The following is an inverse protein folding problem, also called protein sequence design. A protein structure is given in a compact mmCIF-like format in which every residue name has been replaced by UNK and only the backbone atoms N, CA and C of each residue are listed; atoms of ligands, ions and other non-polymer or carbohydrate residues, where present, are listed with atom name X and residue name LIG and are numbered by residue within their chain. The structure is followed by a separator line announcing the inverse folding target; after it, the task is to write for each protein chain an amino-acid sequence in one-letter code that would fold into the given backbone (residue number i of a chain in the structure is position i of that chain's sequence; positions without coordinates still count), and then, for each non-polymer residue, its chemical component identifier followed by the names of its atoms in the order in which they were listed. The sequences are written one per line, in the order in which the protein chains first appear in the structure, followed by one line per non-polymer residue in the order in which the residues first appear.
data_IF_699793531414
#
_entry.id   IF_699793531414
#
_cell.length_a   1.000
_cell.length_b   1.000
_cell.length_c   1.000
_cell.angle_alpha   90.00
_cell.angle_beta   90.00
_cell.angle_gamma   90.00
#
_symmetry.space_group_name_H-M   'P 1'
#
loop_
_entity.id
_entity.type
_entity.pdbx_description
1 polymer ?
#
# COMPACT_ATOMS: atom_id res chain seq x y z
N UNK A 1 10.58 4.04 6.74
CA UNK A 1 11.53 3.31 7.10
C UNK A 1 13.21 3.98 6.50
N UNK A 2 14.47 3.46 6.97
CA UNK A 2 15.42 3.72 6.53
C UNK A 2 16.16 2.87 7.10
N UNK A 3 18.00 2.65 6.56
CA UNK A 3 18.73 2.35 6.93
C UNK A 3 19.08 2.32 8.52
N UNK A 4 19.53 3.85 8.32
CA UNK A 4 20.35 4.55 9.60
C UNK A 4 19.15 5.57 10.24
N UNK A 5 18.51 5.04 11.74
CA UNK A 5 17.29 5.99 12.32
C UNK A 5 18.27 6.39 13.60
N UNK A 6 17.68 7.78 13.42
CA UNK A 6 18.14 8.60 14.54
C UNK A 6 17.69 10.19 15.14
N UNK A 7 18.59 11.02 15.56
CA UNK A 7 18.91 12.38 15.72
C UNK A 7 20.14 12.39 15.03
N UNK A 8 20.02 13.56 13.94
CA UNK A 8 21.31 13.70 13.44
C UNK A 8 20.83 15.70 13.25
N UNK A 9 21.94 16.04 13.16
CA UNK A 9 21.98 17.55 13.09
C UNK A 9 22.35 17.83 11.38
N UNK A 10 21.73 18.64 10.71
CA UNK A 10 22.29 19.01 9.53
C UNK A 10 21.58 20.87 9.43
N UNK A 11 22.55 21.67 8.33
CA UNK A 11 22.09 22.43 8.02
C UNK A 11 21.06 22.94 7.54
N UNK A 12 20.31 24.01 7.70
CA UNK A 12 18.73 24.28 6.83
C UNK A 12 19.00 24.65 6.01
N UNK A 13 17.98 24.15 5.44
CA UNK A 13 18.38 23.86 4.06
C UNK A 13 19.08 22.79 3.18
N UNK A 14 19.44 21.89 3.74
CA UNK A 14 20.04 20.32 3.21
C UNK A 14 18.83 19.74 2.34
N UNK A 15 19.05 19.33 1.37
CA UNK A 15 17.96 18.73 0.15
C UNK A 15 17.67 17.58 1.12
N UNK A 16 16.32 17.62 1.15
CA UNK A 16 15.95 16.02 1.74
C UNK A 16 16.29 14.53 1.07
N UNK A 17 16.61 14.83 0.14
CA UNK A 17 17.56 13.70 -0.87
C UNK A 17 18.73 13.25 0.39
N UNK A 18 19.43 14.00 0.66
CA UNK A 18 20.37 14.21 1.00
C UNK A 18 20.70 13.26 2.80
N UNK A 19 19.44 14.10 3.60
CA UNK A 19 18.97 13.40 4.47
C UNK A 19 18.93 12.23 4.82
N UNK A 20 17.69 11.23 3.41
CA UNK A 20 17.46 10.37 3.46
C UNK A 20 18.03 9.58 3.07
N UNK A 21 19.39 9.48 2.02
CA UNK A 21 20.08 8.78 1.32
C UNK A 21 21.57 8.54 1.40
N UNK A 22 21.92 9.96 1.89
CA UNK A 22 23.30 10.34 2.46
C UNK A 22 23.90 9.69 4.02
N UNK A 23 22.75 10.68 4.52
CA UNK A 23 23.04 10.37 5.91
C UNK A 23 21.92 9.01 6.31
N UNK A 24 20.79 8.95 6.38
CA UNK A 24 20.03 7.89 6.45
C UNK A 24 19.87 6.30 5.62
N UNK A 25 21.23 6.93 4.86
CA UNK A 25 21.42 5.00 4.00
C UNK A 25 20.59 4.83 3.52
N UNK A 26 19.11 5.69 3.03
CA UNK A 26 18.15 5.00 2.33
C UNK A 26 17.24 3.50 2.64
N UNK A 27 16.50 2.77 1.86
CA UNK A 27 15.98 2.53 2.18
C UNK A 27 15.97 0.81 2.65
N UNK A 28 15.51 0.25 3.39
CA UNK A 28 15.91 -0.93 4.08
C UNK A 28 16.28 -2.22 2.84
N UNK A 29 16.26 -3.07 2.48
CA UNK A 29 16.50 -4.11 1.64
C UNK A 29 16.56 -3.61 -0.13
N UNK A 30 16.83 -2.53 -0.19
CA UNK A 30 16.63 -1.49 -1.37
C UNK A 30 15.48 -1.68 -2.13
N UNK A 31 14.11 -1.32 -1.37
CA UNK A 31 12.90 -1.77 -1.79
C UNK A 31 12.90 0.39 -2.31
N UNK A 32 11.79 0.32 -2.96
CA UNK A 32 11.59 2.22 -3.42
C UNK A 32 11.44 2.97 -2.48
N UNK A 33 12.11 4.50 -2.04
CA UNK A 33 11.39 4.94 -1.63
C UNK A 33 10.15 5.57 -1.75
N UNK A 34 9.22 5.97 -1.21
CA UNK A 34 7.76 6.51 -1.88
C UNK A 34 7.54 8.17 -1.33
N UNK A 35 7.76 8.41 -0.79
CA UNK A 35 7.74 9.53 0.55
C UNK A 35 8.10 9.68 2.00
N UNK A 36 8.36 11.31 2.12
CA UNK A 36 8.51 11.43 3.71
C UNK A 36 7.23 12.45 3.95
N UNK A 37 6.98 12.02 5.29
CA UNK A 37 6.22 12.82 6.51
C UNK A 37 6.92 13.64 7.13
N UNK A 38 7.11 14.98 6.73
CA UNK A 38 7.89 16.05 7.93
C UNK A 38 7.02 16.99 8.44
N UNK A 39 7.14 17.27 9.80
CA UNK A 39 6.92 18.15 10.74
C UNK A 39 6.10 17.63 11.85
N UNK A 40 6.13 16.71 12.26
CA UNK A 40 5.72 15.97 13.24
C UNK A 40 4.23 15.21 13.04
N UNK A 41 3.24 14.90 13.70
CA UNK A 41 1.90 14.23 13.32
C UNK A 41 0.99 14.74 12.83
N UNK A 42 1.36 16.13 12.47
CA UNK A 42 0.27 17.40 11.80
C UNK A 42 1.22 17.60 10.74
N UNK A 43 2.24 17.16 10.38
CA UNK A 43 3.12 17.74 9.32
C UNK A 43 2.23 17.61 8.17
N UNK A 44 2.82 17.68 6.58
CA UNK A 44 2.45 16.90 5.58
C UNK A 44 2.87 15.86 4.81
N UNK A 45 2.90 14.77 3.80
CA UNK A 45 3.89 14.22 3.10
C UNK A 45 4.17 15.13 1.77
N UNK A 46 6.01 14.72 1.64
CA UNK A 46 6.83 15.39 0.35
C UNK A 46 6.82 13.62 -0.69
N UNK A 47 6.24 13.58 -1.57
CA UNK A 47 6.95 12.21 -2.57
C UNK A 47 7.96 12.60 -3.29
N UNK A 48 8.42 11.61 -3.75
CA UNK A 48 9.71 11.16 -4.41
C UNK A 48 10.18 12.27 -5.64
N UNK A 49 8.85 12.92 -5.93
CA UNK A 49 9.05 13.65 -7.31
C UNK A 49 9.84 14.87 -6.94
N UNK A 50 9.83 15.58 -5.54
CA UNK A 50 10.30 17.06 -4.33
C UNK A 50 11.22 16.32 -3.57
N UNK A 51 11.90 15.08 -3.80
CA UNK A 51 13.16 14.29 -3.17
C UNK A 51 14.59 16.05 -3.20
N UNK A 52 14.70 16.55 -3.80
CA UNK A 52 15.59 17.70 -3.80
C UNK A 52 14.93 18.80 -3.36
N UNK A 53 14.03 19.12 -2.69
CA UNK A 53 13.36 19.83 -2.38
C UNK A 53 14.10 20.30 -0.77
N UNK A 54 14.88 21.35 -1.43
CA UNK A 54 15.28 21.95 0.42
C UNK A 54 14.63 21.93 1.77
N UNK A 55 14.76 21.47 3.03
CA UNK A 55 14.80 21.38 4.28
C UNK A 55 14.60 22.75 4.78
N UNK A 56 13.60 23.84 4.40
CA UNK A 56 13.67 24.91 4.49
C UNK A 56 12.14 25.36 5.36
N UNK A 57 11.97 26.14 5.93
CA UNK A 57 10.35 26.67 6.07
C UNK A 57 9.62 26.44 5.14
N UNK A 58 10.14 27.51 3.78
CA UNK A 58 9.55 28.34 2.67
C UNK A 58 8.84 27.29 1.74
N UNK A 59 10.26 26.26 1.48
CA UNK A 59 10.01 25.26 0.55
C UNK A 59 9.35 24.45 1.17
N UNK A 60 9.31 23.62 2.42
CA UNK A 60 8.47 22.63 2.71
C UNK A 60 6.84 23.46 3.06
N UNK A 61 6.51 24.36 3.45
CA UNK A 61 5.59 24.86 3.32
C UNK A 61 4.84 25.15 1.81
N UNK A 62 5.39 25.28 1.31
CA UNK A 62 5.33 25.52 -0.52
C UNK A 62 4.48 23.74 -1.03
N UNK A 63 5.34 22.81 -0.24
CA UNK A 63 4.49 21.38 -0.75
C UNK A 63 3.42 20.76 0.22
N UNK A 64 2.57 22.01 0.90
CA UNK A 64 1.75 21.63 2.00
C UNK A 64 1.97 20.39 2.89
N UNK A 65 3.34 20.64 3.82
CA UNK A 65 4.24 20.23 4.92
C UNK A 65 4.44 21.20 5.85
N UNK A 66 4.93 21.05 6.99
CA UNK A 66 5.12 22.25 8.03
C UNK A 66 6.85 21.57 8.52
N UNK A 67 7.81 22.49 8.40
CA UNK A 67 9.01 21.97 9.22
C UNK A 67 8.62 21.81 10.73
N UNK A 68 7.58 21.76 11.68
CA UNK A 68 7.62 21.82 13.04
C UNK A 68 8.78 21.28 13.75
N UNK A 69 8.72 20.01 14.01
CA UNK A 69 9.77 19.78 14.96
C UNK A 69 11.54 18.98 14.15
N UNK A 70 11.17 18.98 13.03
CA UNK A 70 11.86 18.87 12.21
C UNK A 70 12.05 16.72 12.07
N UNK A 71 11.03 16.28 12.78
CA UNK A 71 10.93 15.03 12.60
C UNK A 71 10.46 14.22 11.20
N UNK A 72 11.36 13.42 10.46
CA UNK A 72 11.05 12.86 9.65
C UNK A 72 10.49 11.09 9.59
N UNK A 73 9.47 11.32 9.30
CA UNK A 73 9.12 9.84 9.05
C UNK A 73 8.71 9.12 7.56
N UNK A 74 9.80 8.54 6.69
CA UNK A 74 10.09 8.33 5.76
C UNK A 74 9.55 6.60 5.30
N UNK A 75 8.64 6.67 3.94
CA UNK A 75 8.03 5.29 3.55
C UNK A 75 8.40 5.49 2.58
N UNK A 76 8.29 3.63 2.18
CA UNK A 76 8.68 3.16 1.11
C UNK A 76 7.29 2.63 0.08
N UNK A 77 7.72 1.35 -0.67
CA UNK A 77 6.44 1.39 -1.64
C UNK A 77 5.23 0.33 -0.74
N UNK A 78 6.00 -0.07 0.29
CA UNK A 78 5.09 -0.91 1.46
C UNK A 78 4.31 -0.10 2.14
N UNK A 79 4.32 0.76 2.06
CA UNK A 79 3.50 2.06 3.23
C UNK A 79 2.10 2.22 2.43
N UNK A 80 0.90 2.26 2.84
CA UNK A 80 -0.39 2.96 2.37
C UNK A 80 -0.73 4.30 2.75
N UNK A 81 -1.02 5.31 1.53
CA UNK A 81 -0.87 6.48 1.61
C UNK A 81 -2.40 7.05 2.52
N UNK A 82 -3.34 5.92 2.31
CA UNK A 82 -4.74 5.98 2.85
C UNK A 82 -4.23 5.50 4.51
N UNK A 83 -3.38 4.85 5.12
CA UNK A 83 -3.05 4.48 6.22
C UNK A 83 -2.45 5.38 7.18
N UNK A 84 -1.41 5.79 6.15
CA UNK A 84 -1.00 6.46 6.85
C UNK A 84 -1.57 8.07 7.09
N UNK A 85 -3.04 8.79 6.71
CA UNK A 85 -3.32 9.73 6.51
C UNK A 85 -3.92 9.37 8.11
N UNK A 86 -4.35 7.88 7.94
CA UNK A 86 -5.35 7.80 9.42
C UNK A 86 -4.26 7.58 10.17
N UNK A 87 -3.50 6.89 10.58
CA UNK A 87 -2.58 6.96 11.76
C UNK A 87 -2.63 8.70 12.61
N UNK A 88 -2.27 9.38 11.64
CA UNK A 88 -1.53 10.37 12.13
C UNK A 88 -2.94 11.29 12.18
N UNK A 89 -4.43 11.16 11.17
CA UNK A 89 -5.26 11.63 12.18
C UNK A 89 -6.12 10.75 13.63
N UNK A 90 -5.64 10.18 13.43
CA UNK A 90 -6.10 9.16 14.80
C UNK A 90 -5.11 9.67 16.36
N UNK A 91 -3.69 10.32 15.79
CA UNK A 91 -3.24 11.14 16.79
C UNK A 91 -3.62 12.23 17.33
N UNK A 92 -3.90 13.24 16.04
CA UNK A 92 -3.94 14.40 16.25
C UNK A 92 -5.18 14.73 16.98
N UNK A 93 -6.57 13.53 16.94
CA UNK A 93 -7.59 13.71 17.37
C UNK A 93 -7.67 13.46 18.76
N UNK A 94 -6.90 13.08 18.72
CA UNK A 94 -6.61 12.53 20.87
C UNK A 94 -5.90 13.23 21.35
N UNK A 95 -5.18 13.71 20.72
CA UNK A 95 -4.08 15.26 20.95
C UNK A 95 -4.98 16.63 21.15
N UNK A 96 -6.17 16.35 20.30
CA UNK A 96 -7.24 17.44 20.57
C UNK A 96 -7.67 17.91 21.76
N UNK A 97 -7.38 19.40 22.31
CA UNK A 97 -8.08 20.11 23.00
C UNK A 97 -9.78 20.05 23.53
N UNK A 98 -10.00 19.79 21.98
CA UNK A 98 -11.98 19.96 21.47
C UNK A 98 -12.46 21.67 22.11
N UNK A 99 -11.38 22.19 21.81
CA UNK A 99 -12.13 24.07 22.20
C UNK A 99 -12.90 24.19 21.03
N UNK A 100 -12.50 24.19 20.04
CA UNK A 100 -13.06 24.67 18.75
C UNK A 100 -14.11 23.71 17.99
N UNK A 101 -15.03 23.83 17.27
CA UNK A 101 -15.90 22.68 16.76
C UNK A 101 -15.17 22.09 15.30
N UNK A 102 -14.80 22.98 14.47
CA UNK A 102 -14.10 22.75 13.23
C UNK A 102 -12.82 21.77 13.44
N UNK A 103 -12.03 21.68 14.24
CA UNK A 103 -11.20 20.49 15.28
C UNK A 103 -11.75 19.30 15.69
N UNK A 104 -12.78 19.64 17.16
CA UNK A 104 -13.27 18.47 17.64
C UNK A 104 -14.00 17.77 16.68
N UNK A 105 -14.70 18.19 16.05
CA UNK A 105 -15.88 17.43 15.21
C UNK A 105 -15.15 16.95 13.84
N UNK A 106 -14.50 17.39 13.32
CA UNK A 106 -13.82 17.46 11.93
C UNK A 106 -13.07 16.45 11.74
N UNK A 107 -11.84 16.30 12.52
CA UNK A 107 -11.02 15.60 12.92
C UNK A 107 -11.66 13.95 13.00
N UNK A 108 -12.30 13.82 14.07
CA UNK A 108 -13.06 12.46 13.96
C UNK A 108 -13.68 12.22 12.78
N UNK A 109 -14.66 12.99 11.60
CA UNK A 109 -15.31 13.10 10.69
C UNK A 109 -14.35 12.68 9.47
N UNK A 110 -13.32 13.29 9.42
CA UNK A 110 -12.27 12.81 8.69
C UNK A 110 -11.92 11.12 8.38
N UNK A 111 -11.56 10.96 10.04
CA UNK A 111 -10.94 9.64 10.15
C UNK A 111 -11.89 8.60 10.07
N UNK A 112 -12.90 8.64 10.30
CA UNK A 112 -14.43 8.41 9.88
C UNK A 112 -14.64 7.73 8.75
N UNK A 113 -14.43 9.07 7.49
CA UNK A 113 -14.33 8.62 6.14
C UNK A 113 -13.48 7.68 5.73
N UNK A 114 -11.79 7.80 6.08
CA UNK A 114 -10.85 7.14 5.72
C UNK A 114 -10.87 5.85 6.77
N UNK A 115 -11.45 5.85 7.38
CA UNK A 115 -11.56 4.23 7.91
C UNK A 115 -12.71 3.27 6.97
N UNK A 116 -13.54 4.36 6.06
CA UNK A 116 -14.55 3.48 5.73
C UNK A 116 -14.19 3.08 4.16
N UNK A 117 -12.92 4.11 3.78
CA UNK A 117 -12.09 3.76 2.55
C UNK A 117 -10.92 2.68 2.73
N UNK A 118 -10.71 2.53 3.66
CA UNK A 118 -10.10 1.74 4.42
C UNK A 118 -10.18 0.51 4.44
N UNK A 119 -12.10 0.57 4.48
CA UNK A 119 -12.74 -0.80 4.37
C UNK A 119 -13.24 -1.42 3.18
N UNK A 120 -13.12 -0.75 1.99
CA UNK A 120 -13.85 -1.18 1.23
C UNK A 120 -14.94 -0.38 0.67
N UNK A 121 -15.64 0.07 1.56
CA UNK A 121 -16.56 0.84 1.51
C UNK A 121 -16.95 2.31 1.61
N UNK A 122 -15.95 3.18 1.13
CA UNK A 122 -15.87 4.29 0.86
C UNK A 122 -16.13 4.21 -0.47
N UNK A 123 -16.65 5.62 -1.37
CA UNK A 123 -17.11 6.60 -2.54
C UNK A 123 -16.57 7.60 -2.69
N UNK A 124 -16.69 7.84 -4.36
CA UNK A 124 -15.94 8.78 -5.25
C UNK A 124 -16.43 10.14 -4.00
N UNK A 125 -17.70 10.08 -3.59
CA UNK A 125 -18.06 11.79 -2.92
C UNK A 125 -17.83 11.75 -1.58
N UNK A 126 -17.32 10.62 -0.67
CA UNK A 126 -16.94 10.64 0.31
C UNK A 126 -15.00 11.54 0.22
N UNK A 127 -14.55 10.93 -0.90
CA UNK A 127 -13.04 11.80 -1.05
C UNK A 127 -13.45 13.26 -1.47
N UNK A 128 -14.61 13.53 -2.02
CA UNK A 128 -14.91 15.19 -2.03
C UNK A 128 -15.59 15.73 -0.90
N UNK A 129 -15.94 15.01 -0.14
CA UNK A 129 -15.81 15.19 0.98
C UNK A 129 -15.19 15.35 2.01
N UNK A 130 -14.43 15.01 1.82
CA UNK A 130 -12.82 14.86 2.47
C UNK A 130 -11.85 15.65 2.37
N UNK A 131 -11.87 16.50 1.43
CA UNK A 131 -10.92 17.57 0.61
C UNK A 131 -11.53 18.47 1.18
N UNK A 132 -12.90 19.10 1.06
CA UNK A 132 -13.66 19.84 1.55
C UNK A 132 -13.94 19.83 2.64
N UNK A 133 -14.02 19.50 3.86
CA UNK A 133 -13.78 19.22 5.38
C UNK A 133 -12.44 19.30 5.65
N UNK A 134 -11.69 19.12 5.23
CA UNK A 134 -9.90 19.01 5.41
C UNK A 134 -9.33 20.43 5.71
N UNK A 135 -10.45 21.06 4.07
CA UNK A 135 -9.58 22.80 3.86
C UNK A 135 -10.41 23.46 5.37
N UNK A 136 -11.76 23.05 5.21
CA UNK A 136 -12.97 23.94 6.39
C UNK A 136 -12.08 23.82 7.92
N UNK A 137 -11.44 22.95 8.04
CA UNK A 137 -10.64 22.63 9.46
C UNK A 137 -9.29 23.68 9.89
N UNK A 138 -8.61 23.32 8.69
CA UNK A 138 -7.27 24.12 7.92
C UNK A 138 -7.51 25.58 8.25
N UNK A 139 -8.56 26.10 7.76
CA UNK A 139 -8.99 27.60 7.80
C UNK A 139 -9.75 27.87 9.05
N UNK A 140 -10.72 27.35 9.86
CA UNK A 140 -11.79 27.76 10.63
C UNK A 140 -11.19 27.08 12.20
N UNK A 141 -9.92 26.44 11.82
CA UNK A 141 -9.45 26.01 13.42
C UNK A 141 -8.83 27.30 14.64
N UNK A 142 -9.20 27.21 15.34
CA UNK A 142 -8.15 28.12 16.51
C UNK A 142 -6.69 28.22 16.86
N UNK A 143 -6.27 27.33 16.18
CA UNK A 143 -4.89 27.21 17.00
C UNK A 143 -3.74 26.36 16.23
N UNK A 144 -2.77 26.26 16.16
CA UNK A 144 -1.47 25.48 15.05
C UNK A 144 -2.15 24.44 14.84
N UNK A 145 -2.34 23.39 15.77
CA UNK A 145 -2.62 21.94 15.64
C UNK A 145 -4.06 21.67 14.76
N UNK A 146 -5.19 22.43 15.09
CA UNK A 146 -6.02 22.44 14.59
C UNK A 146 -5.82 23.41 13.09
N UNK A 147 -5.39 23.78 12.39
CA UNK A 147 -5.38 24.44 11.68
C UNK A 147 -4.15 23.30 10.74
N UNK A 148 -3.50 22.50 11.38
CA UNK A 148 -2.54 21.98 10.87
C UNK A 148 -2.90 20.20 10.90
N UNK A 149 -4.10 19.67 11.58
CA UNK A 149 -4.00 17.95 11.53
C UNK A 149 -4.37 17.63 10.38
N UNK A 150 -5.40 18.56 9.09
CA UNK A 150 -5.65 17.80 8.23
C UNK A 150 -4.37 18.13 6.84
N UNK A 151 -3.09 18.41 7.19
CA UNK A 151 -2.05 18.16 5.88
C UNK A 151 -1.74 16.72 5.53
N UNK A 152 -2.21 15.90 6.59
CA UNK A 152 -1.51 14.38 6.08
C UNK A 152 -2.46 14.09 5.17
N UNK A 153 -3.65 14.06 5.47
CA UNK A 153 -4.57 13.87 4.48
C UNK A 153 -4.60 15.36 2.84
N UNK A 154 -4.57 16.24 3.11
CA UNK A 154 -4.44 17.39 2.12
C UNK A 154 -3.49 16.63 1.27
N UNK A 155 -2.30 16.36 1.39
CA UNK A 155 -0.75 16.36 0.58
C UNK A 155 -1.03 14.79 0.34
N UNK A 156 -1.75 13.76 1.20
CA UNK A 156 -1.93 12.48 0.49
C UNK A 156 -2.82 12.35 -1.01
N UNK A 157 -3.99 13.27 -0.01
CA UNK A 157 -5.13 13.31 -1.65
C UNK A 157 -4.34 13.97 -3.34
N UNK A 158 -3.91 15.35 -2.39
CA UNK A 158 -2.71 15.83 -3.82
C UNK A 158 -1.59 15.02 -4.53
N UNK A 159 -1.04 14.23 -3.89
CA UNK A 159 0.44 13.10 -4.64
C UNK A 159 0.06 11.82 -4.78
N UNK A 160 -1.19 11.56 -3.76
CA UNK A 160 -1.23 9.93 -4.21
C UNK A 160 -2.62 9.39 -3.98
N UNK A 161 -3.63 10.18 -5.11
CA UNK A 161 -4.98 10.51 -5.46
C UNK A 161 -5.34 9.02 -5.44
N UNK A 162 -4.39 8.30 -6.61
CA UNK A 162 -4.43 6.93 -7.10
C UNK A 162 -4.78 6.13 -6.28
N UNK A 163 -4.16 6.07 -4.91
CA UNK A 163 -4.70 5.01 -3.81
C UNK A 163 -5.82 5.02 -3.48
N UNK A 164 -6.17 6.10 -3.27
CA UNK A 164 -7.60 6.49 -2.79
C UNK A 164 -8.36 5.66 -3.71
N UNK A 165 -8.30 6.21 -4.87
CA UNK A 165 -9.05 5.95 -5.90
C UNK A 165 -9.21 4.16 -6.13
N UNK A 166 -7.70 3.29 -6.11
CA UNK A 166 -7.90 2.02 -5.60
C UNK A 166 -8.52 1.37 -4.38
N UNK A 167 -8.69 2.13 -3.32
CA UNK A 167 -9.44 1.61 -2.57
C UNK A 167 -10.81 1.31 -2.63
N UNK A 168 -11.59 2.90 -4.05
CA UNK A 168 -12.27 2.72 -4.01
C UNK A 168 -13.05 1.99 -4.69
N UNK A 169 -11.93 1.93 -6.13
CA UNK A 169 -12.82 1.47 -7.51
C UNK A 169 -12.52 0.09 -7.53
N UNK A 170 -11.16 -0.16 -7.24
CA UNK A 170 -11.19 -1.54 -7.05
C UNK A 170 -10.84 -2.80 -6.14
N UNK A 171 -11.09 -2.09 -5.01
CA UNK A 171 -11.72 -2.58 -3.12
C UNK A 171 -10.20 -3.27 -3.27
N UNK A 172 -8.91 -2.37 -3.76
CA UNK A 172 -7.88 -3.23 -3.37
C UNK A 172 -6.96 -2.03 -2.70
N UNK A 173 -6.10 -2.28 -2.02
CA UNK A 173 -4.99 -1.97 -1.39
C UNK A 173 -3.23 -1.93 -2.04
N UNK A 174 -3.07 -1.19 -2.86
CA UNK A 174 -1.83 -1.41 -3.19
C UNK A 174 -0.48 -2.02 -2.50
N UNK A 175 -0.55 -1.27 -1.25
CA UNK A 175 0.48 -1.57 -0.55
C UNK A 175 0.64 -2.76 0.26
N UNK A 176 -0.78 -3.31 0.06
CA UNK A 176 -1.12 -4.76 1.16
C UNK A 176 -1.66 -4.46 2.69
N UNK A 177 -1.35 -3.13 3.21
CA UNK A 177 -2.24 -2.63 4.51
C UNK A 177 -3.45 -2.96 4.89
N UNK A 178 -3.92 -2.48 4.42
CA UNK A 178 -5.80 -2.53 4.91
C UNK A 178 -6.34 -3.93 4.79
N UNK A 179 -6.09 -4.29 5.74
CA UNK A 179 -6.52 -6.22 5.42
C UNK A 179 -8.12 -6.48 5.44
N UNK A 180 -9.38 -5.79 5.45
CA UNK A 180 -10.40 -5.63 5.02
C UNK A 180 -10.72 -5.63 3.53
N UNK A 181 -9.44 -5.14 2.81
CA UNK A 181 -9.79 -5.19 0.91
C UNK A 181 -8.66 -6.88 0.69
N UNK A 182 -8.14 -7.21 1.63
CA UNK A 182 -7.63 -8.70 1.01
C UNK A 182 -7.97 -10.06 1.64
N UNK A 183 -7.69 -11.33 1.49
CA UNK A 183 -8.00 -12.13 2.49
C UNK A 183 -6.13 -12.55 2.82
N UNK A 184 -5.77 -12.69 2.21
CA UNK A 184 -4.35 -12.65 2.52
C UNK A 184 -3.53 -11.89 1.14
N UNK A 185 -2.19 -11.35 1.93
CA UNK A 185 -1.00 -10.59 1.18
C UNK A 185 -0.51 -11.42 -0.27
N UNK A 186 -0.28 -12.58 0.21
CA UNK A 186 0.06 -13.23 -1.03
C UNK A 186 -0.44 -13.35 -2.33
N UNK A 187 -2.29 -13.93 -1.92
CA UNK A 187 -3.01 -13.82 -2.86
C UNK A 187 -3.26 -12.28 -3.64
N UNK A 188 -3.06 -11.65 -2.94
CA UNK A 188 -3.94 -9.77 -3.28
C UNK A 188 -2.26 -9.62 -4.41
N UNK A 189 -1.28 -9.45 -3.99
CA UNK A 189 -0.33 -9.03 -4.48
C UNK A 189 0.52 -10.11 -6.21
N UNK A 190 -0.42 -11.13 -6.11
CA UNK A 190 -0.81 -12.03 -7.57
C UNK A 190 -1.27 -11.73 -8.55
N UNK A 191 -0.36 -10.79 -9.68
CA UNK A 191 -1.35 -10.39 -11.03
C UNK A 191 -2.34 -11.36 -11.11
N UNK A 192 -2.71 -12.66 -11.27
CA UNK A 192 -3.25 -13.56 -11.63
C UNK A 192 -4.29 -14.06 -10.19
N UNK A 193 -3.93 -13.19 -8.99
CA UNK A 193 -4.83 -13.59 -7.93
C UNK A 193 -5.02 -14.92 -7.37
N UNK A 194 -3.58 -15.81 -7.31
CA UNK A 194 -3.95 -17.08 -7.47
C UNK A 194 -4.45 -17.46 -5.80
N UNK A 195 -4.82 -18.42 -5.31
CA UNK A 195 -5.37 -19.20 -4.33
C UNK A 195 -4.24 -19.37 -3.63
N UNK A 196 -3.20 -18.94 -2.65
CA UNK A 196 -1.58 -19.09 -2.78
C UNK A 196 -2.02 -19.84 -1.37
N UNK A 197 -2.68 -19.41 -0.34
CA UNK A 197 -3.47 -20.36 0.83
C UNK A 197 -3.54 -21.73 0.86
N UNK A 198 -4.65 -21.66 -0.05
CA UNK A 198 -5.37 -22.90 -0.75
C UNK A 198 -4.59 -24.01 -1.15
N UNK A 199 -3.54 -23.62 -2.19
CA UNK A 199 -2.33 -24.51 -2.38
C UNK A 199 -1.90 -24.94 -2.10
N UNK A 200 -0.80 -23.92 -0.98
CA UNK A 200 0.06 -24.25 -0.20
C UNK A 200 -0.47 -25.20 0.97
N UNK A 201 -1.68 -25.15 1.54
CA UNK A 201 -2.29 -25.89 2.83
C UNK A 201 -2.57 -27.44 1.88
N UNK A 202 -3.45 -27.66 0.54
CA UNK A 202 -3.13 -29.05 0.09
C UNK A 202 -1.63 -29.59 -0.63
N UNK A 203 -0.69 -28.69 -0.66
CA UNK A 203 0.56 -29.45 -0.33
C UNK A 203 1.08 -29.69 1.05
N UNK A 204 0.85 -29.09 1.94
CA UNK A 204 0.75 -29.84 3.20
C UNK A 204 0.47 -30.98 3.62
N UNK A 205 -0.78 -31.02 2.71
CA UNK A 205 -2.04 -31.92 2.96
C UNK A 205 -1.23 -33.45 2.33
N UNK A 206 -0.31 -33.08 1.62
CA UNK A 206 0.56 -34.48 0.18
C UNK A 206 -0.94 -34.64 -0.79
N UNK A 207 -1.90 -33.15 -0.91
CA UNK A 207 -2.93 -33.57 -1.75
C UNK A 207 -2.22 -32.38 -2.94
N UNK A 208 -1.22 -33.09 -3.83
CA UNK A 208 -0.64 -32.42 -4.59
C UNK A 208 -1.40 -32.37 -6.16
N UNK A 209 -2.21 -33.13 -6.58
CA UNK A 209 -3.18 -33.20 -7.64
C UNK A 209 -4.22 -32.16 -7.51
N UNK A 210 -4.59 -32.15 -6.44
CA UNK A 210 -5.85 -31.22 -5.73
C UNK A 210 -5.12 -29.40 -6.02
N UNK A 211 -3.86 -29.36 -5.45
CA UNK A 211 -2.84 -28.14 -5.52
C UNK A 211 -2.92 -27.61 -6.48
N UNK A 212 -2.50 -28.83 -7.63
CA UNK A 212 -2.10 -28.63 -9.22
C UNK A 212 -2.91 -28.09 -9.99
N UNK A 213 -4.22 -28.49 -9.41
CA UNK A 213 -5.80 -28.48 -9.73
C UNK A 213 -6.04 -27.10 -10.04
N UNK A 214 -6.17 -26.59 -8.55
CA UNK A 214 -6.41 -25.11 -7.48
C UNK A 214 -6.02 -24.14 -8.52
N UNK A 215 -4.28 -24.30 -8.90
CA UNK A 215 -3.19 -23.47 -8.96
C UNK A 215 -3.68 -23.57 -10.81
N UNK A 216 -4.21 -24.37 -11.51
CA UNK A 216 -4.73 -24.25 -12.86
C UNK A 216 -5.63 -23.64 -13.16
N UNK A 217 -6.75 -23.55 -12.21
CA UNK A 217 -7.90 -22.18 -11.96
C UNK A 217 -7.84 -21.02 -12.64
N UNK A 218 -6.73 -20.29 -12.08
CA UNK A 218 -6.04 -18.95 -12.63
C UNK A 218 -4.74 -18.88 -13.81
N UNK A 219 -4.03 -19.73 -13.27
CA UNK A 219 -2.77 -20.35 -14.00
C UNK A 219 -2.56 -20.89 -15.20
N UNK A 220 -2.52 -20.77 -16.59
CA UNK A 220 -2.52 -21.96 -17.53
C UNK A 220 -1.03 -22.86 -16.99
N UNK A 221 -0.01 -21.54 -16.81
CA UNK A 221 1.19 -22.37 -17.09
C UNK A 221 1.97 -22.30 -15.44
N UNK A 222 1.77 -23.25 -14.37
CA UNK A 222 2.23 -23.49 -12.92
C UNK A 222 3.84 -23.50 -13.89
N UNK A 223 3.99 -24.62 -14.36
CA UNK A 223 5.37 -24.92 -14.65
C UNK A 223 6.39 -24.31 -15.21
N UNK A 224 6.17 -22.94 -15.81
CA UNK A 224 7.46 -21.94 -15.96
C UNK A 224 6.55 -20.37 -15.13
N UNK A 225 5.68 -20.43 -14.14
CA UNK A 225 5.92 -19.52 -13.37
C UNK A 225 6.27 -20.03 -11.89
N UNK A 226 6.45 -21.22 -11.91
CA UNK A 226 7.41 -21.93 -11.07
C UNK A 226 8.65 -21.53 -11.16
N UNK A 227 9.28 -20.97 -12.72
CA UNK A 227 10.60 -21.17 -12.93
C UNK A 227 10.80 -19.72 -12.81
N UNK A 228 10.57 -18.68 -13.36
CA UNK A 228 10.71 -17.11 -14.02
C UNK A 228 9.79 -16.18 -13.50
N UNK A 229 8.89 -16.71 -12.50
CA UNK A 229 8.08 -15.57 -11.88
C UNK A 229 9.02 -14.80 -10.76
N UNK A 230 8.95 -13.57 -10.79
CA UNK A 230 9.22 -12.76 -9.45
C UNK A 230 8.78 -12.66 -8.69
N UNK A 231 7.58 -13.62 -8.14
CA UNK A 231 7.31 -13.75 -6.73
C UNK A 231 6.67 -12.74 -5.57
N UNK A 232 5.94 -12.22 -6.58
CA UNK A 232 5.30 -10.75 -5.21
C UNK A 232 5.06 -10.79 -3.93
N UNK A 233 4.38 -11.98 -3.90
CA UNK A 233 3.82 -12.86 -2.96
C UNK A 233 4.78 -13.21 -2.23
N UNK A 234 5.65 -13.52 -2.13
CA UNK A 234 6.56 -13.39 -1.14
C UNK A 234 7.60 -12.40 -0.69
N UNK A 235 7.62 -11.77 -0.84
CA UNK A 235 8.07 -9.86 -0.84
C UNK A 235 6.96 -9.60 0.32
N UNK A 236 5.65 -10.27 0.35
CA UNK A 236 4.62 -9.64 1.06
C UNK A 236 3.90 -10.66 2.06
N UNK A 237 5.05 -11.78 2.14
CA UNK A 237 4.20 -13.04 3.04
C UNK A 237 4.70 -12.58 3.84
N UNK A 238 3.26 -12.45 5.27
CA UNK A 238 3.49 -12.19 6.48
C UNK A 238 4.64 -13.15 7.68
N UNK A 239 4.86 -14.38 7.01
CA UNK A 239 5.56 -15.07 7.59
C UNK A 239 7.17 -14.61 7.68
N UNK A 240 7.59 -13.73 6.63
CA UNK A 240 8.66 -12.99 6.70
C UNK A 240 8.57 -12.07 7.75
N UNK A 241 7.75 -11.59 8.73
CA UNK A 241 8.46 -10.54 10.07
C UNK A 241 8.55 -11.91 11.47
N UNK A 242 8.70 -13.09 11.25
CA UNK A 242 8.28 -13.93 11.98
C UNK A 242 10.40 -14.73 11.56
N UNK A 243 9.94 -15.11 10.55
CA UNK A 243 11.56 -15.53 10.04
C UNK A 243 11.72 -15.74 8.45
N UNK A 244 11.22 -16.49 8.02
CA UNK A 244 11.67 -16.28 6.35
C UNK A 244 10.08 -16.54 5.46
N UNK A 245 9.82 -15.89 4.41
CA UNK A 245 8.71 -16.17 3.61
C UNK A 245 8.58 -17.67 3.12
N UNK A 246 7.19 -17.47 2.71
CA UNK A 246 7.01 -19.00 2.20
C UNK A 246 7.61 -19.03 0.90
N UNK A 247 8.53 -19.97 0.00
CA UNK A 247 9.17 -20.54 -1.00
C UNK A 247 7.55 -20.59 -1.96
N UNK A 248 6.47 -20.23 -2.17
CA UNK A 248 5.64 -19.97 -2.98
C UNK A 248 5.87 -19.98 -4.38
N UNK A 249 6.88 -19.62 -4.62
CA UNK A 249 7.60 -20.20 -6.16
C UNK A 249 7.58 -21.38 -6.33
N UNK A 250 8.58 -21.85 -5.11
CA UNK A 250 9.31 -23.24 -5.51
C UNK A 250 8.42 -24.34 -4.80
N UNK A 251 7.43 -24.14 -4.14
CA UNK A 251 6.16 -24.83 -3.74
C UNK A 251 5.14 -25.36 -5.37
N UNK A 252 4.93 -23.99 -5.96
CA UNK A 252 4.57 -23.85 -7.13
C UNK A 252 5.07 -24.59 -8.89
N UNK A 253 6.25 -24.71 -8.40
CA UNK A 253 7.50 -25.66 -9.04
C UNK A 253 7.24 -27.22 -8.89
N UNK A 254 7.80 -27.23 -7.31
CA UNK A 254 7.26 -28.51 -7.09
C UNK A 254 6.15 -29.66 -7.73
N UNK A 255 4.53 -28.70 -7.21
CA UNK A 255 3.29 -29.51 -7.70
C UNK A 255 3.29 -28.94 -9.18
N UNK A 256 3.99 -28.81 -10.02
CA UNK A 256 3.97 -28.09 -11.12
C UNK A 256 4.63 -29.50 -12.06
N UNK A 257 6.01 -29.60 -11.45
CA UNK A 257 7.17 -30.87 -11.69
C UNK A 257 6.14 -32.72 -11.65
N UNK A 258 5.63 -32.22 -10.28
CA UNK A 258 5.20 -33.98 -10.06
C UNK A 258 3.78 -34.03 -10.62
N UNK A 259 2.83 -33.16 -11.33
CA UNK A 259 1.93 -33.43 -12.21
C UNK A 259 2.52 -33.95 -12.87
N UNK A 260 3.44 -33.07 -13.91
CA UNK A 260 3.92 -34.13 -15.31
C UNK A 260 4.02 -35.21 -15.36
N UNK A 261 5.42 -35.45 -14.15
CA UNK A 261 6.04 -36.55 -13.61
C UNK A 261 4.63 -38.10 -13.34
N UNK A 262 3.52 -37.25 -12.82
CA UNK A 262 2.39 -38.47 -12.90
C UNK A 262 1.64 -38.37 -13.74
N UNK A 263 1.41 -37.53 -15.03
CA UNK A 263 0.82 -37.79 -15.74
C UNK A 263 -0.70 -36.73 -15.87
N UNK A 264 -0.68 -35.87 -15.03
CA UNK A 264 -2.02 -35.78 -14.44
C UNK A 264 -2.68 -34.48 -15.27
N UNK A 265 -3.44 -34.55 -15.99
CA UNK A 265 -4.26 -33.64 -16.95
C UNK A 265 -5.15 -32.82 -16.28
N UNK A 266 -5.09 -31.38 -16.52
CA UNK A 266 -5.80 -30.51 -16.08
C UNK A 266 -7.54 -29.76 -17.30
N UNK A 267 -7.93 -30.11 -17.53
CA UNK A 267 -8.94 -29.40 -18.46
C UNK A 267 -9.87 -28.60 -17.50
N UNK A 268 -9.82 -27.36 -18.30
CA UNK A 268 -10.68 -26.15 -17.61
C UNK A 268 -12.11 -26.73 -17.53
N UNK A 269 -13.32 -27.15 -16.47
CA UNK A 269 -14.72 -26.91 -16.78
C UNK A 269 -15.54 -25.56 -17.79
N UNK A 270 -15.96 -26.58 -18.62
CA UNK A 270 -16.61 -25.45 -19.21
C UNK A 270 -17.82 -25.14 -18.93
N UNK A 271 -17.96 -23.43 -17.84
CA UNK A 271 -19.56 -23.08 -16.94
C UNK A 271 -20.00 -22.74 -18.32
N UNK A 272 -20.09 -22.54 -18.86
CA UNK A 272 -21.09 -22.33 -20.30
C UNK A 272 -21.16 -22.77 -21.40
N UNK A 273 -21.71 -23.16 -22.32
CA UNK A 273 -21.90 -23.12 -23.48
C UNK A 273 -22.19 -22.04 -24.28
N UNK A 274 -21.73 -21.22 -25.16
CA UNK A 274 -21.49 -20.34 -26.15
C UNK A 274 -22.40 -20.78 -27.45
N UNK A 275 -23.47 -20.71 -28.14
CA UNK A 275 -23.74 -20.81 -29.73
C UNK A 275 -23.01 -19.93 -30.24
N UNK A 276 -22.12 -18.66 -30.18
CA UNK A 276 -21.49 -17.78 -30.52
C UNK A 276 -20.08 -18.65 -31.14
N UNK A 277 -19.65 -18.91 -32.75
CA UNK A 277 -18.69 -19.20 -32.85
C UNK A 277 -17.20 -18.00 -33.07
N UNK A 278 -16.30 -18.93 -31.87
CA UNK A 278 -15.15 -17.94 -31.93
C UNK A 278 -14.21 -18.41 -33.31
N UNK A 279 -13.45 -17.34 -33.58
CA UNK A 279 -12.60 -17.60 -34.82
C UNK A 279 -11.18 -16.92 -33.73
N UNK A 280 -10.53 -18.01 -33.80
CA UNK A 280 -9.09 -17.81 -33.57
C UNK A 280 -7.96 -17.72 -34.72
N UNK A 281 -8.04 -16.18 -34.11
CA UNK A 281 -6.74 -15.50 -35.59
C UNK A 281 -5.44 -14.82 -35.04
N UNK A 282 -4.56 -16.22 -35.23
CA UNK A 282 -3.12 -16.13 -34.84
C UNK A 282 -3.03 -17.07 -34.05
N UNK A 283 -1.97 -17.50 -34.28
CA UNK A 283 -1.63 -18.17 -32.75
C UNK A 283 0.00 -16.92 -32.72
N UNK A 284 -0.16 -16.48 -31.50
CA UNK A 284 0.70 -15.46 -30.93
C UNK A 284 2.09 -16.76 -30.72
N UNK A 285 3.63 -16.11 -30.81
CA UNK A 285 4.76 -16.59 -31.58
C UNK A 285 5.16 -18.10 -30.36
#
# INVERSE_FOLDING_TARGET
KINNTGLVEVSLGTPLGEIVFDIGEGIPEGKKFKAVQIGGPSGGVIPIEHLNTPVDYEAVTALGAIMGSGGLVVMDEDSCMVDVAKFFLDFTKDESCGKCTPCRAGIPKMLEILNKISQGEGTMEDLDVLSELAEMIASASLCGLGQTSPNPVLSTLRHFREEYEAHIIDKKCPAAVCQALFKSPCQHTCPVELDIPGYVSLIKEGRFVEAYSLIKQRNPFPSICGRVCHHPCEFKCRRAQFDEPIAIRDLKRFVADYAFEHGVEYVPQVKERKEERIAIIGAGP
#
